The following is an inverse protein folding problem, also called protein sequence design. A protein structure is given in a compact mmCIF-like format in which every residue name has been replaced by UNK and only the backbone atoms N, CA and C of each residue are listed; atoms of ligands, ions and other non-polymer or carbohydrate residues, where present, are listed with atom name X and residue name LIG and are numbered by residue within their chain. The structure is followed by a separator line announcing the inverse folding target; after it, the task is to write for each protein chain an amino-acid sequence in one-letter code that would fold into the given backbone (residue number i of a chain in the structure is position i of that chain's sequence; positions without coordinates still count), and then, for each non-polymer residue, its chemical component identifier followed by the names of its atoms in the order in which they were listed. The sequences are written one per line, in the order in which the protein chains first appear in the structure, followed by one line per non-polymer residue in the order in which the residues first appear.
data_IF_994544024458
#
_entry.id   IF_994544024458
#
_cell.length_a   1.000
_cell.length_b   1.000
_cell.length_c   1.000
_cell.angle_alpha   90.00
_cell.angle_beta   90.00
_cell.angle_gamma   90.00
#
_symmetry.space_group_name_H-M   'P 1'
#
loop_
_entity.id
_entity.type
_entity.pdbx_description
1 polymer ?
#
# COMPACT_ATOMS: atom_id res chain seq x y z
N UNK A 1 4.61 12.53 2.86
CA UNK A 1 3.86 13.28 3.33
C UNK A 1 3.97 14.63 3.02
N UNK A 2 5.05 15.54 3.42
CA UNK A 2 5.74 16.63 3.06
C UNK A 2 5.63 17.20 1.68
N UNK A 3 6.19 16.35 0.93
CA UNK A 3 6.04 16.83 -0.11
C UNK A 3 4.96 16.94 -1.24
N UNK A 4 4.16 15.83 -0.90
CA UNK A 4 2.36 15.85 -1.34
C UNK A 4 1.89 17.59 -0.96
N UNK A 5 2.03 17.21 0.29
CA UNK A 5 1.33 18.69 1.23
C UNK A 5 1.45 19.76 0.86
N UNK A 6 3.17 19.82 0.37
CA UNK A 6 3.63 21.06 -0.25
C UNK A 6 3.12 21.68 -1.62
N UNK A 7 2.69 20.90 -2.10
CA UNK A 7 2.44 20.92 -3.69
C UNK A 7 0.94 21.26 -3.96
N UNK A 8 0.38 20.43 -3.31
CA UNK A 8 -0.94 19.56 -3.84
C UNK A 8 -1.71 21.03 -2.88
N UNK A 9 -2.84 21.88 -3.50
CA UNK A 9 -3.75 22.40 -3.36
C UNK A 9 -5.06 22.12 -3.42
N UNK A 10 -5.35 20.97 -3.83
CA UNK A 10 -6.77 20.01 -4.21
C UNK A 10 -6.26 18.76 -4.53
N UNK A 11 -6.86 18.13 -3.92
CA UNK A 11 -6.98 16.21 -3.62
C UNK A 11 -8.34 15.63 -4.15
N UNK A 12 -7.92 14.63 -5.14
CA UNK A 12 -9.11 14.07 -5.43
C UNK A 12 -9.23 13.07 -4.89
N UNK A 13 -10.24 12.36 -4.53
CA UNK A 13 -10.21 10.69 -3.82
C UNK A 13 -11.02 10.02 -4.58
N UNK A 14 -10.57 8.73 -5.48
CA UNK A 14 -11.41 7.71 -6.10
C UNK A 14 -11.58 6.46 -5.32
N UNK A 15 -12.82 6.23 -5.49
CA UNK A 15 -12.83 5.13 -4.03
C UNK A 15 -14.46 4.67 -4.54
N UNK A 16 -14.31 3.37 -4.85
CA UNK A 16 -16.27 2.61 -5.12
C UNK A 16 -16.77 3.08 -5.93
N UNK A 17 -16.04 3.59 -7.01
CA UNK A 17 -16.74 4.18 -8.19
C UNK A 17 -17.14 5.50 -7.83
N UNK A 18 -17.01 6.27 -6.78
CA UNK A 18 -17.14 7.62 -6.09
C UNK A 18 -15.89 8.76 -6.83
N UNK A 19 -16.66 9.81 -6.65
CA UNK A 19 -15.31 10.42 -6.93
C UNK A 19 -15.65 12.14 -5.92
N UNK A 20 -14.36 12.56 -5.06
CA UNK A 20 -14.85 12.91 -3.71
C UNK A 20 -13.45 14.40 -4.24
N UNK A 21 -13.86 15.70 -4.43
CA UNK A 21 -12.97 16.82 -4.31
C UNK A 21 -12.81 17.37 -3.39
N UNK A 22 -12.08 17.63 -3.17
CA UNK A 22 -11.03 18.41 -1.78
C UNK A 22 -10.61 19.54 -2.41
N UNK A 23 -10.37 20.47 -2.13
CA UNK A 23 -9.76 22.02 -2.18
C UNK A 23 -9.28 22.08 -1.00
N UNK A 24 -8.25 21.46 -0.62
CA UNK A 24 -7.64 21.24 0.57
C UNK A 24 -6.07 20.41 0.05
N UNK A 25 -5.02 20.49 1.00
CA UNK A 25 -3.50 19.74 0.49
C UNK A 25 -4.45 18.11 1.24
N UNK A 26 -3.10 17.50 1.04
CA UNK A 26 -3.17 15.91 1.47
C UNK A 26 -3.42 15.77 2.89
N UNK A 27 -3.15 16.40 3.40
CA UNK A 27 -3.12 16.48 5.52
C UNK A 27 -4.10 16.62 5.60
N UNK A 28 -5.01 18.09 5.24
CA UNK A 28 -6.27 18.15 5.75
C UNK A 28 -7.08 17.19 5.40
N UNK A 29 -7.05 17.39 3.72
CA UNK A 29 -7.60 15.55 3.06
C UNK A 29 -7.80 14.53 4.02
N UNK A 30 -7.19 14.20 4.64
CA UNK A 30 -7.40 12.67 5.72
C UNK A 30 -7.78 13.00 6.98
N UNK A 31 -7.59 14.31 7.54
CA UNK A 31 -8.49 14.57 8.65
C UNK A 31 -10.29 15.02 8.00
N UNK A 32 -10.57 15.38 6.97
CA UNK A 32 -11.88 15.86 6.35
C UNK A 32 -12.67 14.15 6.20
N UNK A 33 -11.91 13.14 5.74
CA UNK A 33 -12.28 11.86 5.49
C UNK A 33 -12.39 11.19 6.48
N UNK A 34 -12.05 11.16 7.59
CA UNK A 34 -11.80 10.69 8.22
C UNK A 34 -13.17 11.35 9.37
N UNK A 35 -13.60 12.50 9.33
CA UNK A 35 -14.93 13.10 9.59
C UNK A 35 -15.95 12.79 9.38
N UNK A 36 -15.68 12.92 7.68
CA UNK A 36 -16.86 12.33 6.90
C UNK A 36 -17.25 10.40 7.29
N UNK A 37 -16.44 9.98 7.43
CA UNK A 37 -16.70 8.55 8.12
C UNK A 37 -17.14 8.55 9.15
N UNK A 38 -16.78 8.73 9.99
CA UNK A 38 -17.26 9.03 11.48
C UNK A 38 -18.84 9.46 11.16
N UNK A 39 -19.33 10.50 10.65
CA UNK A 39 -20.21 10.41 10.36
C UNK A 39 -20.93 9.71 9.53
N UNK A 40 -21.20 8.96 8.45
CA UNK A 40 -21.74 7.74 7.83
C UNK A 40 -21.42 6.66 8.61
N UNK A 41 -20.52 6.41 10.18
CA UNK A 41 -20.89 5.29 11.02
C UNK A 41 -21.95 5.32 11.37
N UNK A 42 -21.82 6.77 12.13
CA UNK A 42 -23.14 7.35 13.08
C UNK A 42 -24.53 7.27 12.90
N UNK A 43 -24.50 7.67 10.92
CA UNK A 43 -25.36 7.94 10.43
C UNK A 43 -26.12 5.96 10.16
N UNK A 44 -25.48 5.09 10.01
CA UNK A 44 -25.46 3.71 9.73
C UNK A 44 -25.57 2.86 11.32
N UNK A 45 -25.25 3.32 12.20
CA UNK A 45 -25.60 2.92 12.97
C UNK A 45 -26.82 3.51 14.10
N UNK A 46 -27.58 4.32 13.63
CA UNK A 46 -28.59 5.00 14.20
C UNK A 46 -29.68 4.26 13.57
N UNK A 47 -29.37 4.70 11.57
CA UNK A 47 -30.30 3.93 11.07
C UNK A 47 -30.72 2.62 11.23
N UNK A 48 -29.56 1.79 11.95
CA UNK A 48 -29.69 0.00 11.77
C UNK A 48 -30.13 -0.31 13.71
N UNK A 49 -30.75 0.74 14.13
CA UNK A 49 -31.38 0.99 15.85
C UNK A 49 -32.29 1.18 14.93
N UNK A 50 -32.75 2.08 14.13
CA UNK A 50 -34.22 2.61 13.96
C UNK A 50 -34.94 1.42 13.15
N UNK A 51 -34.07 0.97 12.19
CA UNK A 51 -34.75 -0.70 11.41
C UNK A 51 -35.02 -1.34 11.84
N UNK A 52 -34.10 -1.61 13.44
CA UNK A 52 -34.45 -3.13 14.49
C UNK A 52 -35.79 -2.71 15.28
N UNK A 53 -36.01 -1.27 15.36
CA UNK A 53 -37.24 -0.83 16.59
C UNK A 53 -38.17 -1.45 15.63
N UNK A 54 -38.61 -0.81 13.86
CA UNK A 54 -39.48 -0.85 13.43
C UNK A 54 -39.60 -2.44 13.08
N UNK A 55 -38.92 -3.02 12.83
CA UNK A 55 -38.70 -4.45 12.34
C UNK A 55 -39.52 -5.16 13.61
N UNK A 56 -39.02 -4.90 15.26
CA UNK A 56 -39.60 -5.34 16.60
C UNK A 56 -41.01 -5.01 16.48
N UNK A 57 -41.51 -4.05 15.94
CA UNK A 57 -43.15 -3.50 16.17
C UNK A 57 -43.79 -4.50 15.01
N UNK A 58 -43.21 -4.55 13.76
CA UNK A 58 -43.73 -5.40 12.35
C UNK A 58 -43.94 -6.65 13.14
N UNK A 59 -43.11 -7.39 13.63
CA UNK A 59 -43.23 -8.69 13.77
C UNK A 59 -44.06 -8.82 15.61
N UNK A 60 -44.29 -7.61 16.10
CA UNK A 60 -44.78 -8.19 17.81
C UNK A 60 -46.56 -7.24 17.03
N UNK A 61 -46.76 -6.93 16.17
CA UNK A 61 -48.34 -6.59 15.80
C UNK A 61 -48.58 -7.02 14.55
N UNK A 62 -47.85 -7.84 13.87
CA UNK A 62 -48.28 -8.82 12.93
C UNK A 62 -49.24 -9.63 12.87
N UNK A 63 -50.87 -9.14 11.99
CA UNK A 63 -51.95 -10.31 12.25
C UNK A 63 -52.95 -9.74 13.68
N UNK A 64 -51.83 -7.99 13.66
CA UNK A 64 -53.07 -7.85 15.13
C UNK A 64 -53.85 -7.16 14.20
N UNK A 65 -55.21 -7.13 14.24
CA UNK A 65 -56.65 -6.60 13.45
C UNK A 65 -56.23 -4.94 13.47
N UNK A 66 -56.26 -4.21 14.60
CA UNK A 66 -56.34 -3.33 15.52
C UNK A 66 -55.03 -2.15 14.78
N UNK A 67 -54.32 -3.05 14.37
CA UNK A 67 -52.52 -2.01 14.05
C UNK A 67 -52.17 -2.69 12.60
N UNK A 68 -53.03 -3.26 11.81
CA UNK A 68 -52.97 -3.67 10.38
C UNK A 68 -52.53 -2.49 9.97
N UNK A 69 -53.27 -1.54 9.21
CA UNK A 69 -52.59 -0.09 8.61
C UNK A 69 -51.50 0.48 9.12
N UNK A 70 -50.69 0.36 10.43
CA UNK A 70 -49.71 0.73 11.10
C UNK A 70 -48.25 -0.21 10.59
N UNK A 71 -48.57 -1.63 10.25
CA UNK A 71 -48.28 -1.97 10.30
C UNK A 71 -47.45 -2.17 8.52
N UNK A 72 -48.68 -2.20 7.91
CA UNK A 72 -48.23 -1.80 6.48
C UNK A 72 -47.56 -0.87 6.25
N UNK A 73 -47.94 0.50 6.67
CA UNK A 73 -46.87 2.05 6.86
C UNK A 73 -45.56 1.80 6.88
N UNK A 74 -45.20 0.86 8.38
CA UNK A 74 -44.12 0.60 8.28
C UNK A 74 -43.12 -0.37 7.34
N UNK A 75 -43.75 -1.42 7.11
CA UNK A 75 -43.24 -2.20 5.92
C UNK A 75 -43.01 -1.30 5.00
N UNK A 76 -43.66 -0.61 4.02
CA UNK A 76 -43.20 0.06 2.92
C UNK A 76 -42.26 1.24 3.32
N UNK A 77 -42.20 1.92 4.67
CA UNK A 77 -41.21 2.61 5.31
C UNK A 77 -39.93 2.07 5.01
N UNK A 78 -39.91 0.93 5.36
CA UNK A 78 -38.64 -0.01 5.32
C UNK A 78 -38.09 0.06 4.03
N UNK A 79 -39.09 -0.66 3.03
CA UNK A 79 -38.83 -0.94 1.22
C UNK A 79 -38.23 0.15 0.66
N UNK A 80 -38.80 1.77 1.04
CA UNK A 80 -38.11 2.88 0.29
C UNK A 80 -36.78 3.23 1.04
N UNK A 81 -36.94 2.47 2.42
CA UNK A 81 -35.47 3.44 2.64
C UNK A 81 -33.89 3.39 2.26
N UNK A 82 -33.60 4.45 1.76
CA UNK A 82 -32.40 4.09 1.16
C UNK A 82 -30.87 3.80 2.55
N UNK A 83 -30.44 3.06 2.43
CA UNK A 83 -29.28 2.32 3.24
C UNK A 83 -27.96 3.38 3.38
N UNK A 84 -27.67 4.11 4.52
CA UNK A 84 -26.37 4.60 4.34
C UNK A 84 -25.18 3.80 4.31
N UNK A 85 -24.52 3.74 3.11
CA UNK A 85 -22.80 2.73 2.77
C UNK A 85 -22.12 3.87 3.40
N UNK A 86 -21.10 2.80 4.87
CA UNK A 86 -19.67 3.34 5.16
C UNK A 86 -18.88 2.80 4.24
N UNK A 87 -18.11 3.91 3.95
CA UNK A 87 -17.26 3.83 2.77
C UNK A 87 -15.66 3.11 3.55
N UNK A 88 -15.58 1.87 2.90
CA UNK A 88 -14.44 0.69 3.41
C UNK A 88 -13.54 1.54 3.43
N UNK A 89 -12.42 1.23 4.91
CA UNK A 89 -10.75 1.59 4.07
C UNK A 89 -10.69 0.20 3.57
N UNK A 90 -10.03 0.19 2.12
CA UNK A 90 -8.86 -0.58 2.02
C UNK A 90 -8.10 -0.74 3.24
N UNK A 91 -8.14 -1.59 4.17
CA UNK A 91 -6.94 -1.86 4.72
C UNK A 91 -6.66 -3.30 4.25
N UNK A 92 -6.61 -3.76 3.10
CA UNK A 92 -5.77 -4.66 2.76
C UNK A 92 -4.28 -4.64 2.36
N UNK A 93 -3.84 -4.54 4.12
CA UNK A 93 -1.73 -4.56 3.66
C UNK A 93 -1.79 -5.71 2.79
N UNK A 94 -0.92 -5.22 1.70
CA UNK A 94 -0.50 -6.59 0.88
C UNK A 94 0.10 -7.58 1.56
N UNK A 95 -0.40 -8.13 2.09
CA UNK A 95 0.60 -9.37 2.80
C UNK A 95 1.38 -10.16 1.83
N UNK A 96 3.10 -9.56 1.73
CA UNK A 96 3.93 -10.28 0.91
C UNK A 96 4.45 -11.30 1.94
N UNK A 97 3.92 -12.64 1.64
CA UNK A 97 5.18 -13.36 2.32
C UNK A 97 6.34 -14.21 1.16
N UNK A 98 7.93 -13.41 1.45
CA UNK A 98 8.46 -14.19 0.57
C UNK A 98 9.30 -15.63 1.17
N UNK A 99 9.35 -17.17 0.54
CA UNK A 99 9.67 -18.03 0.78
C UNK A 99 11.05 -17.58 1.73
N UNK A 100 11.82 -18.66 2.50
CA UNK A 100 12.80 -18.38 2.98
C UNK A 100 13.65 -18.75 1.83
N UNK A 101 14.54 -18.04 1.54
CA UNK A 101 16.15 -18.41 0.89
C UNK A 101 16.98 -20.28 1.34
N UNK A 102 17.00 -20.42 -0.09
CA UNK A 102 18.03 -21.81 1.02
C UNK A 102 19.52 -20.72 1.43
N UNK A 103 19.87 -21.19 1.94
CA UNK A 103 21.49 -21.23 2.56
C UNK A 103 22.27 -20.91 2.00
N UNK A 104 22.71 -19.93 1.61
CA UNK A 104 24.15 -19.27 1.12
C UNK A 104 25.35 -19.20 2.16
N UNK A 105 26.29 -19.40 1.96
CA UNK A 105 27.84 -19.55 2.45
C UNK A 105 27.49 -17.98 3.40
N UNK A 106 28.60 -17.66 4.11
CA UNK A 106 28.22 -16.39 5.51
C UNK A 106 28.57 -15.62 4.73
N UNK A 107 29.46 -15.29 3.10
CA UNK A 107 29.86 -14.01 2.56
C UNK A 107 29.64 -14.40 1.07
N UNK A 108 28.14 -13.84 0.69
CA UNK A 108 27.50 -14.42 -0.32
C UNK A 108 28.16 -13.57 -1.99
N UNK A 109 28.84 -12.47 -1.37
CA UNK A 109 29.85 -11.58 -2.39
C UNK A 109 30.71 -11.09 -1.68
N UNK A 110 31.92 -10.55 -2.38
CA UNK A 110 32.84 -10.30 -2.39
C UNK A 110 33.66 -9.88 -3.54
N UNK A 111 33.71 -8.24 -3.63
CA UNK A 111 34.29 -7.61 -4.36
C UNK A 111 35.36 -7.24 -4.22
N UNK A 112 36.48 -7.41 -5.00
CA UNK A 112 37.87 -6.78 -4.72
C UNK A 112 38.63 -5.76 -5.75
N UNK A 113 38.52 -4.37 -5.44
CA UNK A 113 39.03 -3.80 -6.50
C UNK A 113 38.20 -3.47 -7.87
N UNK A 114 37.24 -3.49 -7.82
CA UNK A 114 35.98 -3.64 -8.74
C UNK A 114 35.67 -2.14 -9.59
N UNK A 115 35.88 -2.56 -10.65
CA UNK A 115 36.53 -1.01 -11.40
C UNK A 115 34.80 -1.39 -12.74
N UNK A 116 34.43 -0.46 -13.13
CA UNK A 116 33.65 -0.29 -14.58
C UNK A 116 34.08 1.45 -15.21
N UNK A 117 34.39 0.80 -16.47
CA UNK A 117 34.38 2.10 -17.57
C UNK A 117 33.62 1.86 -18.35
N UNK A 118 33.03 2.63 -19.02
CA UNK A 118 32.54 2.91 -20.59
C UNK A 118 33.03 3.56 -21.70
N UNK A 119 34.00 2.92 -22.58
CA UNK A 119 34.70 4.44 -23.52
C UNK A 119 35.65 4.84 -22.74
N UNK A 120 35.31 6.05 -22.61
CA UNK A 120 36.71 6.99 -21.87
C UNK A 120 36.06 7.57 -20.59
N UNK A 121 34.56 7.08 -19.99
CA UNK A 121 34.05 7.14 -19.05
C UNK A 121 33.90 6.59 -17.72
N UNK A 122 35.36 6.55 -16.76
CA UNK A 122 34.88 5.73 -15.87
C UNK A 122 33.23 5.91 -14.70
N UNK A 123 32.93 4.87 -14.47
CA UNK A 123 31.51 5.01 -13.68
C UNK A 123 31.70 4.77 -12.29
N UNK A 124 33.16 3.89 -11.92
CA UNK A 124 33.02 3.65 -10.61
C UNK A 124 34.16 2.98 -11.03
N UNK A 125 35.73 2.84 -9.70
CA UNK A 125 36.77 2.47 -9.32
C UNK A 125 37.13 2.18 -8.25
N UNK A 126 37.58 1.22 -8.53
CA UNK A 126 38.69 0.31 -7.09
C UNK A 126 37.76 0.50 -6.07
N UNK A 127 36.33 -0.67 -6.32
CA UNK A 127 35.61 -0.46 -5.30
C UNK A 127 35.60 -2.17 -4.42
N UNK A 128 35.96 -2.02 -3.05
CA UNK A 128 36.15 -3.24 -2.26
C UNK A 128 35.24 -3.10 -1.44
N UNK A 129 34.28 -4.49 -1.69
CA UNK A 129 33.40 -5.06 -0.83
C UNK A 129 32.78 -5.98 -0.33
N UNK A 130 32.70 -6.34 0.90
CA UNK A 130 32.49 -7.66 1.37
C UNK A 130 30.73 -7.53 1.77
N UNK A 131 30.12 -8.51 1.48
CA UNK A 131 28.83 -8.94 1.75
C UNK A 131 28.43 -9.76 2.70
N UNK A 132 27.80 -9.77 3.64
CA UNK A 132 27.64 -10.81 4.84
C UNK A 132 26.37 -11.88 4.92
N UNK A 133 25.85 -12.82 4.99
CA UNK A 133 24.57 -13.44 5.17
C UNK A 133 23.75 -12.76 5.92
N UNK A 134 22.63 -11.83 5.84
CA UNK A 134 21.28 -11.45 6.65
C UNK A 134 21.92 -9.95 6.57
N UNK A 135 22.82 -9.57 6.07
CA UNK A 135 23.49 -8.04 5.58
C UNK A 135 22.47 -7.20 4.89
N UNK A 136 22.08 -6.12 5.14
CA UNK A 136 21.15 -5.41 4.66
C UNK A 136 21.58 -3.99 4.12
N UNK A 137 22.43 -3.79 2.42
CA UNK A 137 23.20 -3.07 2.39
C UNK A 137 22.44 -1.71 1.07
N UNK A 138 22.42 -1.19 1.85
CA UNK A 138 22.01 0.45 0.84
C UNK A 138 23.13 1.11 -0.14
N UNK A 139 22.99 1.49 -1.01
CA UNK A 139 23.69 2.03 -2.11
C UNK A 139 23.11 3.85 -2.30
N UNK A 140 23.68 4.43 -1.95
CA UNK A 140 23.09 6.04 -1.75
C UNK A 140 23.81 7.08 -3.02
N UNK A 141 23.39 7.73 -3.74
CA UNK A 141 24.48 8.26 -4.72
C UNK A 141 22.73 8.88 -5.45
N UNK A 142 23.67 10.28 -6.32
CA UNK A 142 22.65 10.67 -7.65
C UNK A 142 22.79 9.46 -8.59
N UNK A 143 21.62 9.96 -9.53
CA UNK A 143 21.15 9.52 -10.53
C UNK A 143 22.41 9.41 -11.82
N UNK A 144 22.85 8.33 -12.15
CA UNK A 144 23.95 8.36 -12.72
C UNK A 144 25.24 8.04 -12.13
N UNK A 145 25.37 7.58 -11.02
CA UNK A 145 26.51 7.45 -9.95
C UNK A 145 27.07 6.39 -9.99
N UNK A 146 26.26 5.13 -10.88
CA UNK A 146 26.91 4.08 -11.31
C UNK A 146 26.41 2.78 -10.54
N UNK A 147 25.44 3.51 -9.56
CA UNK A 147 25.17 2.30 -8.42
C UNK A 147 24.38 1.21 -9.33
N UNK A 148 23.09 1.38 -10.57
CA UNK A 148 23.03 0.08 -11.30
C UNK A 148 23.88 -0.53 -11.90
N UNK A 149 24.58 0.06 -11.90
CA UNK A 149 26.27 -0.73 -12.92
C UNK A 149 26.75 -1.78 -12.04
N UNK A 150 27.01 -1.28 -10.66
CA UNK A 150 27.35 -1.88 -9.68
C UNK A 150 27.08 -2.97 -9.27
N UNK A 151 25.33 -3.17 -8.94
CA UNK A 151 24.45 -4.22 -9.15
C UNK A 151 24.72 -4.73 -10.30
N UNK A 152 24.50 -4.67 -11.55
CA UNK A 152 24.67 -5.34 -12.71
C UNK A 152 26.20 -6.01 -13.01
N UNK A 153 27.15 -5.46 -12.33
CA UNK A 153 28.27 -6.09 -12.35
C UNK A 153 28.18 -7.50 -10.98
N UNK A 154 28.02 -7.28 -10.09
CA UNK A 154 27.82 -8.16 -8.72
C UNK A 154 26.85 -9.13 -9.46
N UNK A 155 26.14 -9.46 -10.36
CA UNK A 155 25.30 -9.88 -10.97
C UNK A 155 25.97 -10.39 -12.20
N UNK A 156 27.27 -10.28 -12.42
CA UNK A 156 27.76 -10.46 -13.80
C UNK A 156 27.12 -10.87 -14.74
N UNK A 157 26.28 -9.78 -14.95
CA UNK A 157 25.74 -9.47 -16.55
C UNK A 157 26.33 -8.19 -17.73
N UNK A 158 27.55 -7.50 -17.12
CA UNK A 158 28.45 -6.99 -17.07
C UNK A 158 29.68 -6.91 -17.15
N UNK A 159 31.01 -6.89 -17.97
CA UNK A 159 31.93 -6.90 -17.53
C UNK A 159 32.34 -5.88 -16.47
N UNK A 160 34.17 -6.51 -15.85
CA UNK A 160 34.41 -5.44 -15.17
C UNK A 160 35.57 -5.42 -15.08
N UNK A 161 36.53 -4.81 -14.40
CA UNK A 161 37.53 -5.24 -14.05
C UNK A 161 37.60 -4.93 -12.34
N UNK A 162 38.66 -6.15 -12.28
CA UNK A 162 38.99 -6.95 -10.57
C UNK A 162 38.67 -8.08 -10.38
N UNK A 163 38.46 -8.35 -9.55
CA UNK A 163 38.03 -9.69 -8.77
C UNK A 163 36.15 -9.27 -8.12
N UNK A 164 35.54 -10.56 -8.37
CA UNK A 164 34.29 -10.16 -7.98
C UNK A 164 33.81 -12.21 -7.30
N UNK A 165 33.89 -12.79 -6.31
CA UNK A 165 34.02 -13.87 -5.78
C UNK A 165 32.01 -13.56 -5.47
N UNK A 166 30.61 -14.78 -5.86
CA UNK A 166 29.86 -15.48 -5.62
C UNK A 166 29.96 -16.52 -4.79
N UNK A 167 29.77 -16.31 -3.53
CA UNK A 167 29.94 -17.17 -2.48
C UNK A 167 28.81 -18.78 -2.37
N UNK A 168 29.23 -19.92 -2.33
CA UNK A 168 28.88 -21.14 -2.68
C UNK A 168 27.11 -21.20 -2.15
N UNK A 169 26.32 -21.73 -2.72
CA UNK A 169 24.98 -21.88 -2.97
C UNK A 169 24.14 -20.42 -3.08
N UNK A 170 24.79 -19.31 -3.18
CA UNK A 170 23.95 -18.03 -3.76
C UNK A 170 23.19 -17.77 -4.44
N UNK A 171 21.45 -17.86 -4.65
CA UNK A 171 21.42 -17.44 -5.57
C UNK A 171 21.00 -15.55 -5.62
N UNK A 172 21.19 -15.14 -6.87
CA UNK A 172 20.90 -13.71 -6.93
C UNK A 172 19.50 -13.53 -7.46
N UNK A 173 18.65 -12.81 -7.19
CA UNK A 173 17.27 -12.17 -7.40
C UNK A 173 17.38 -10.66 -7.50
N UNK A 174 17.20 -10.35 -8.87
CA UNK A 174 17.29 -9.07 -9.24
C UNK A 174 15.72 -8.68 -9.50
N UNK A 175 15.12 -7.45 -9.05
CA UNK A 175 14.25 -6.76 -9.30
C UNK A 175 14.71 -5.55 -10.26
N UNK A 176 14.53 -5.00 -11.39
CA UNK A 176 14.57 -3.77 -12.29
C UNK A 176 13.55 -2.78 -11.90
N UNK A 177 13.90 -1.73 -11.02
CA UNK A 177 13.07 -0.48 -11.23
C UNK A 177 13.26 0.10 -12.58
#
# INVERSE_FOLDING_TARGET
KAFVDNLTNRTIEITQGRIYDYKTNYSHYLELRKERREQQQKQFDDQAKQIAEIQTFIDRFKGTYSKTLQVQSRVKMLEKMEIVEVDEVDTAALNLKFPPAPRSGNYPVIATDLSKSYDQQTVFKDVSLTIARGEKIAFVGKNGEGKSTLVKAIMEEIDYDGELQVGHNSMIGYFAQ
#
